data_IF_347923529766
#
_entry.id   IF_347923529766
#
_cell.length_a   1.000
_cell.length_b   1.000
_cell.length_c   1.000
_cell.angle_alpha   90.00
_cell.angle_beta   90.00
_cell.angle_gamma   90.00
#
_symmetry.space_group_name_H-M   'P 1'
#
loop_
_entity.id
_entity.type
_entity.pdbx_description
1 polymer ?
#
# COMPACT_ATOMS: atom_id res chain seq x y z
N UNK A 1 5.33 12.36 -8.98
CA UNK A 1 5.34 10.95 -9.36
C UNK A 1 4.69 10.45 -8.00
N UNK A 2 3.85 9.02 -8.12
CA UNK A 2 3.25 8.56 -7.11
C UNK A 2 4.00 7.29 -7.20
N UNK A 3 4.41 6.75 -5.42
CA UNK A 3 5.01 5.11 -5.49
C UNK A 3 3.97 4.31 -4.85
N UNK A 4 4.22 3.77 -5.41
CA UNK A 4 3.36 2.10 -5.31
C UNK A 4 4.15 1.32 -4.75
N UNK A 5 4.37 0.54 -3.19
CA UNK A 5 5.63 0.19 -2.42
C UNK A 5 5.19 -1.08 -1.88
N UNK A 6 5.69 -2.56 -2.46
CA UNK A 6 4.73 -3.36 -1.76
C UNK A 6 5.59 -4.47 -1.17
N UNK A 7 5.19 -5.50 -0.11
CA UNK A 7 5.64 -6.62 0.28
C UNK A 7 4.76 -8.03 -0.41
N UNK A 8 5.28 -8.82 -1.15
CA UNK A 8 4.21 -9.91 -1.76
C UNK A 8 5.62 -10.95 -1.06
N UNK A 9 4.65 -12.41 -0.50
CA UNK A 9 5.16 -13.25 -0.52
C UNK A 9 4.81 -14.77 -1.54
N UNK A 10 3.44 -14.37 -1.66
CA UNK A 10 2.55 -15.47 -3.07
C UNK A 10 2.19 -14.71 -4.22
N UNK A 11 3.15 -13.51 -4.60
CA UNK A 11 2.79 -12.78 -5.67
C UNK A 11 1.04 -12.07 -5.57
N UNK A 12 0.05 -12.36 -4.66
CA UNK A 12 -1.34 -11.75 -4.53
C UNK A 12 -1.04 -10.04 -4.36
N UNK A 13 -0.02 -10.08 -3.33
CA UNK A 13 -0.35 -8.29 -3.02
C UNK A 13 0.53 -7.63 -4.48
N UNK A 14 1.18 -8.18 -4.97
CA UNK A 14 2.49 -7.73 -6.27
C UNK A 14 1.11 -7.65 -7.12
N UNK A 15 0.14 -8.52 -7.38
CA UNK A 15 -0.98 -8.34 -8.29
C UNK A 15 -2.22 -6.97 -8.00
N UNK A 16 -2.44 -6.96 -6.62
CA UNK A 16 -2.68 -5.66 -5.85
C UNK A 16 -2.15 -4.26 -6.26
N UNK A 17 -0.86 -4.57 -6.50
CA UNK A 17 0.04 -3.42 -6.49
C UNK A 17 -0.22 -2.48 -7.81
N UNK A 18 0.00 -3.66 -9.10
CA UNK A 18 -0.32 -2.91 -10.21
C UNK A 18 -1.24 -2.85 -10.54
N UNK A 19 -2.58 -3.14 -10.35
CA UNK A 19 -3.87 -2.81 -10.43
C UNK A 19 -3.49 -1.60 -9.37
N UNK A 20 -3.73 -1.44 -8.38
CA UNK A 20 -3.46 -0.24 -8.02
C UNK A 20 -3.18 1.25 -8.81
N UNK A 21 -1.75 0.73 -9.29
CA UNK A 21 -1.32 1.53 -10.68
C UNK A 21 -1.76 2.12 -11.63
N UNK A 22 -2.48 1.24 -11.85
CA UNK A 22 -3.64 1.19 -13.57
C UNK A 22 -4.44 2.40 -12.91
N UNK A 23 -5.23 2.13 -12.05
CA UNK A 23 -5.56 3.49 -11.47
C UNK A 23 -5.05 4.48 -11.56
N UNK A 24 -3.81 4.82 -10.61
CA UNK A 24 -3.64 5.86 -11.06
C UNK A 24 -2.68 6.58 -12.68
N UNK A 25 -2.50 5.33 -13.38
CA UNK A 25 -2.27 5.75 -14.42
C UNK A 25 -3.55 6.56 -15.76
N UNK A 26 -4.68 5.86 -15.19
CA UNK A 26 -6.23 6.08 -15.50
C UNK A 26 -6.21 7.79 -15.11
N UNK A 27 -6.08 7.81 -14.00
CA UNK A 27 -6.09 8.92 -13.49
C UNK A 27 -4.93 10.30 -14.47
N UNK A 28 -4.32 9.78 -14.85
CA UNK A 28 -3.38 11.11 -15.56
C UNK A 28 -2.09 11.29 -14.97
N UNK A 29 -2.09 10.31 -13.93
CA UNK A 29 -0.75 10.85 -13.22
C UNK A 29 0.17 9.61 -13.25
N UNK A 30 1.47 9.88 -13.07
CA UNK A 30 3.00 8.93 -13.37
C UNK A 30 2.92 8.09 -11.67
N UNK A 31 3.34 6.71 -12.17
CA UNK A 31 3.83 6.26 -11.04
C UNK A 31 4.59 5.15 -11.13
N UNK A 32 5.32 5.01 -10.24
CA UNK A 32 6.05 3.43 -10.38
C UNK A 32 6.11 2.50 -9.25
N UNK A 33 6.10 1.33 -9.41
CA UNK A 33 5.93 0.44 -8.51
C UNK A 33 7.03 -0.51 -8.13
N UNK A 34 7.38 -0.70 -6.95
CA UNK A 34 8.75 -1.14 -6.23
C UNK A 34 8.20 -1.79 -5.12
N UNK A 35 8.99 -3.23 -5.55
CA UNK A 35 9.13 -3.93 -4.07
C UNK A 35 9.74 -3.55 -2.97
N UNK A 36 9.81 -3.54 -1.66
CA UNK A 36 10.33 -3.03 -0.70
C UNK A 36 11.60 -3.38 -0.70
N UNK A 37 12.50 -4.52 -1.66
CA UNK A 37 13.33 -4.35 -1.43
C UNK A 37 14.36 -3.59 -2.64
N UNK A 38 13.59 -3.12 -3.25
CA UNK A 38 14.00 -2.35 -4.33
C UNK A 38 14.24 -0.97 -3.92
N UNK A 39 13.49 -0.36 -3.01
CA UNK A 39 13.58 1.09 -2.58
C UNK A 39 14.01 1.33 -1.46
N UNK A 40 14.94 2.52 -1.07
CA UNK A 40 14.81 2.90 0.06
C UNK A 40 14.01 4.02 1.00
N UNK A 41 14.16 4.17 2.23
CA UNK A 41 13.40 4.51 2.65
C UNK A 41 13.23 6.73 2.05
N UNK A 42 14.65 6.44 1.77
CA UNK A 42 14.94 7.99 1.41
C UNK A 42 14.73 8.10 -0.04
N UNK A 43 13.79 7.32 -0.86
CA UNK A 43 13.53 7.40 -1.88
C UNK A 43 12.06 7.31 -1.82
N UNK A 44 11.64 6.49 -0.66
CA UNK A 44 9.84 6.61 -0.69
C UNK A 44 9.47 7.86 0.19
N UNK A 45 10.10 8.31 0.57
CA UNK A 45 9.80 9.68 1.31
C UNK A 45 9.99 10.90 -0.07
N UNK A 46 10.62 10.49 -1.24
CA UNK A 46 10.60 11.68 -1.85
C UNK A 46 9.20 11.74 -3.13
N UNK A 47 8.41 10.28 -3.41
CA UNK A 47 7.24 10.55 -3.51
C UNK A 47 6.18 11.58 -3.07
N UNK A 48 5.29 12.16 -3.99
CA UNK A 48 4.35 12.78 -3.74
C UNK A 48 3.37 12.62 -2.91
N UNK A 49 2.51 11.29 -3.18
CA UNK A 49 1.88 10.55 -2.40
C UNK A 49 2.63 8.82 -3.01
N UNK A 50 2.18 8.00 -2.04
CA UNK A 50 2.71 6.41 -1.32
C UNK A 50 1.19 5.76 -1.49
N UNK A 51 1.09 4.73 -2.04
CA UNK A 51 0.42 3.58 -1.52
C UNK A 51 1.55 2.57 -1.49
N UNK A 52 1.31 1.92 -0.44
CA UNK A 52 2.01 1.16 0.26
C UNK A 52 0.56 -0.22 0.53
N UNK A 53 2.07 -1.56 -0.37
CA UNK A 53 1.05 -2.95 -0.09
C UNK A 53 1.66 -3.90 1.14
N UNK A 54 1.01 -4.62 1.71
CA UNK A 54 1.71 -5.61 2.42
C UNK A 54 0.32 -6.60 2.69
N UNK A 55 1.19 -8.45 2.89
CA UNK A 55 0.35 -9.23 3.16
C UNK A 55 0.28 -9.37 4.33
N UNK A 56 -1.45 -9.83 4.75
CA UNK A 56 -0.84 -10.01 6.17
C UNK A 56 -0.10 -11.69 6.23
N UNK A 57 0.62 -11.66 7.18
CA UNK A 57 1.28 -13.10 7.68
C UNK A 57 0.68 -13.91 8.38
N UNK A 58 -0.57 -13.92 8.50
CA UNK A 58 -1.26 -14.74 9.44
C UNK A 58 -1.34 -14.60 11.19
N UNK A 59 -0.66 -13.23 11.62
CA UNK A 59 -0.76 -13.26 12.86
C UNK A 59 -1.14 -11.81 12.78
N UNK A 60 -1.89 -11.13 11.86
CA UNK A 60 -2.55 -9.82 11.90
C UNK A 60 -1.48 -8.42 12.20
N UNK A 61 -0.52 -9.09 12.08
CA UNK A 61 0.96 -8.21 11.55
C UNK A 61 1.23 -7.49 9.94
N UNK A 62 1.87 -6.80 9.53
CA UNK A 62 2.57 -6.19 8.77
C UNK A 62 3.98 -7.26 8.78
N UNK A 63 4.81 -7.59 7.22
CA UNK A 63 5.85 -8.79 7.20
C UNK A 63 7.11 -8.44 7.96
N UNK A 64 7.16 -9.62 8.47
CA UNK A 64 8.00 -8.54 10.07
C UNK A 64 9.91 -8.21 9.23
N UNK A 65 10.36 -9.46 8.55
CA UNK A 65 11.61 -9.79 7.67
C UNK A 65 11.77 -8.12 6.67
N UNK A 66 11.27 -7.81 5.81
CA UNK A 66 11.45 -6.67 5.24
C UNK A 66 10.37 -5.32 5.29
N UNK A 67 9.10 -6.02 5.33
CA UNK A 67 8.66 -4.60 5.09
C UNK A 67 7.92 -3.46 6.42
N UNK A 68 7.98 -4.56 7.81
CA UNK A 68 7.99 -3.90 9.36
C UNK A 68 9.02 -3.04 9.31
N UNK A 69 10.53 -3.18 9.22
CA UNK A 69 11.61 -2.50 9.70
C UNK A 69 11.73 -1.53 8.51
N UNK A 70 11.37 -1.59 6.94
CA UNK A 70 11.21 -0.01 5.94
C UNK A 70 10.35 0.77 6.32
N UNK A 71 9.06 -0.22 7.20
CA UNK A 71 8.05 0.96 7.13
C UNK A 71 8.04 2.13 8.65
N UNK A 72 8.65 1.29 9.82
CA UNK A 72 8.96 1.66 10.80
C UNK A 72 9.88 2.93 10.48
N UNK A 73 10.34 3.22 9.70
CA UNK A 73 11.81 3.80 9.36
C UNK A 73 11.06 4.78 8.45
N UNK A 74 10.32 4.73 7.47
CA UNK A 74 8.90 5.50 6.96
C UNK A 74 8.26 6.06 7.88
N UNK A 75 7.87 5.76 8.57
CA UNK A 75 6.68 6.01 9.65
C UNK A 75 6.84 7.47 9.77
N UNK A 76 8.11 7.45 10.19
CA UNK A 76 8.21 9.12 10.75
C UNK A 76 8.57 10.16 9.62
N UNK A 77 8.25 9.57 8.36
CA UNK A 77 7.93 10.64 7.35
C UNK A 77 7.02 10.86 6.72
N UNK A 78 5.70 10.51 7.18
CA UNK A 78 4.79 10.72 6.59
C UNK A 78 4.17 11.34 7.36
N UNK A 79 4.22 12.48 7.96
CA UNK A 79 3.28 13.51 8.47
C UNK A 79 3.51 14.65 7.08
N UNK A 80 2.21 14.47 6.70
CA UNK A 80 1.11 15.31 5.78
C UNK A 80 1.25 14.99 4.49
N UNK A 81 1.86 13.52 4.29
CA UNK A 81 1.54 12.31 3.03
C UNK A 81 0.44 12.05 2.79
N UNK A 82 -0.28 11.97 1.53
CA UNK A 82 -1.38 11.34 0.98
C UNK A 82 -0.67 10.39 1.44
N UNK A 83 -1.80 8.58 1.81
CA UNK A 83 -1.05 7.53 1.64
C UNK A 83 -2.70 6.71 1.41
N UNK A 84 -2.27 5.54 0.55
CA UNK A 84 -3.28 4.51 0.53
C UNK A 84 -2.68 2.85 1.06
N UNK A 85 -3.27 2.10 1.63
CA UNK A 85 -2.86 0.70 1.94
C UNK A 85 -3.48 -0.27 1.38
N UNK A 86 -3.10 -1.39 0.91
CA UNK A 86 -3.64 -2.64 0.92
C UNK A 86 -3.34 -3.90 1.07
N UNK A 87 -4.08 -5.06 0.61
CA UNK A 87 -2.97 -6.20 0.93
C UNK A 87 -3.92 -7.08 0.71
N UNK A 88 -3.12 -8.62 0.61
CA UNK A 88 -3.59 -9.75 0.36
C UNK A 88 -4.12 -10.16 1.55
N UNK A 89 -4.93 -11.30 1.86
CA UNK A 89 -4.73 -12.24 3.39
C UNK A 89 -5.20 -13.41 3.50
N UNK A 90 -4.57 -14.15 3.94
CA UNK A 90 -5.56 -15.72 4.10
C UNK A 90 -6.81 -15.71 5.23
N UNK A 91 -6.62 -15.30 5.66
CA UNK A 91 -7.57 -15.32 7.34
C UNK A 91 -7.75 -14.31 7.83
N UNK A 92 -8.47 -13.68 8.73
CA UNK A 92 -8.81 -12.70 9.99
C UNK A 92 -8.98 -11.46 9.01
N UNK A 93 -8.08 -10.55 8.75
CA UNK A 93 -7.86 -9.28 7.94
C UNK A 93 -7.83 -8.03 8.66
N UNK A 94 -7.81 -8.20 10.04
CA UNK A 94 -7.73 -6.98 10.73
C UNK A 94 -5.94 -5.76 11.22
N UNK A 95 -5.57 -6.59 10.22
CA UNK A 95 -4.38 -6.05 10.00
C UNK A 95 -3.81 -4.28 9.55
N UNK A 96 -4.79 -4.93 8.53
CA UNK A 96 -4.80 -3.41 7.68
C UNK A 96 -5.42 -2.29 8.62
N UNK A 97 -6.60 -2.46 9.36
CA UNK A 97 -6.99 -1.66 10.64
C UNK A 97 -5.59 -0.91 11.10
N UNK A 98 -5.18 -2.11 11.64
CA UNK A 98 -3.96 -1.55 12.69
C UNK A 98 -3.08 -0.50 11.88
N UNK A 99 -2.78 -1.18 10.51
CA UNK A 99 -1.81 -0.13 9.99
C UNK A 99 -2.42 0.88 9.69
N UNK A 100 -3.52 0.85 9.19
CA UNK A 100 -4.26 2.51 9.02
C UNK A 100 -4.06 3.38 10.07
N UNK A 101 -4.26 2.81 11.50
CA UNK A 101 -4.29 3.54 12.37
C UNK A 101 -2.68 4.37 12.87
N UNK A 102 -1.81 2.96 12.53
CA UNK A 102 -0.66 3.84 12.91
C UNK A 102 -0.20 4.87 12.06
N UNK A 103 -0.25 4.90 10.27
CA UNK A 103 -0.33 5.51 9.63
C UNK A 103 -0.93 7.40 10.29
N UNK A 104 -2.26 7.36 10.31
CA UNK A 104 -2.94 8.22 10.85
C UNK A 104 -2.50 8.73 12.14
N UNK A 105 -1.49 8.39 13.31
CA UNK A 105 -1.29 8.72 14.21
C UNK A 105 0.33 9.02 13.76
N UNK A 106 0.95 8.70 12.44
CA UNK A 106 2.03 9.27 12.40
C UNK A 106 2.27 10.71 11.44
N UNK A 107 0.62 10.94 11.65
CA UNK A 107 0.37 12.11 10.66
C UNK A 107 0.38 11.99 9.38
N UNK A 108 0.06 10.97 8.56
CA UNK A 108 0.12 10.64 7.56
C UNK A 108 -1.32 10.31 7.31
N UNK A 109 -2.07 11.15 6.45
CA UNK A 109 -3.56 11.32 5.68
C UNK A 109 -4.08 9.78 4.74
N UNK A 110 -5.02 9.36 4.92
CA UNK A 110 -5.53 8.10 4.66
C UNK A 110 -6.26 8.91 3.24
N UNK A 111 -6.43 8.52 2.67
CA UNK A 111 -7.47 9.17 1.43
C UNK A 111 -8.63 7.96 0.81
N UNK A 112 -8.62 6.77 1.59
CA UNK A 112 -9.89 6.23 1.06
C UNK A 112 -9.75 4.98 2.32
N UNK A 113 -10.56 4.67 2.57
CA UNK A 113 -10.44 3.07 3.23
C UNK A 113 -9.47 1.95 2.27
N UNK A 114 -8.48 1.54 3.36
CA UNK A 114 -7.64 0.55 3.03
C UNK A 114 -8.40 -0.94 1.78
N UNK A 115 -7.80 -1.77 0.78
CA UNK A 115 -8.21 -2.73 0.14
C UNK A 115 -7.66 -4.31 0.72
N UNK A 116 -8.25 -4.68 1.60
CA UNK A 116 -8.00 -5.79 1.71
C UNK A 116 -8.60 -7.02 0.81
N UNK A 117 -8.28 -8.07 0.06
CA UNK A 117 -8.54 -9.12 -0.55
C UNK A 117 -8.29 -10.59 -0.14
N UNK A 118 -8.83 -11.21 0.13
CA UNK A 118 -8.72 -12.85 0.61
C UNK A 118 -8.13 -13.67 -0.77
N UNK A 119 -6.77 -14.00 -0.62
CA UNK A 119 -6.34 -14.83 -1.51
C UNK A 119 -6.02 -13.90 -2.33
N UNK A 120 -6.26 -14.67 -3.67
CA UNK A 120 -6.01 -13.80 -5.14
C UNK A 120 -7.27 -13.47 -5.54
N UNK A 121 -6.81 -11.80 -5.89
CA UNK A 121 -7.35 -10.85 -6.68
C UNK A 121 -8.64 -11.49 -7.82
N UNK A 122 -9.09 -11.10 -7.78
CA UNK A 122 -10.22 -11.41 -9.28
C UNK A 122 -10.98 -10.17 -9.35
N UNK A 123 -11.77 -10.11 -10.29
CA UNK A 123 -12.11 -8.74 -10.83
C UNK A 123 -12.74 -8.11 -10.43
N UNK A 124 -13.07 -8.04 -9.31
CA UNK A 124 -14.16 -7.03 -7.90
C UNK A 124 -12.66 -6.75 -7.36
N UNK A 125 -12.05 -7.22 -7.08
CA UNK A 125 -10.56 -6.90 -6.14
C UNK A 125 -9.89 -6.18 -7.51
N UNK A 126 -9.57 -6.61 -8.68
CA UNK A 126 -8.59 -5.58 -9.26
C UNK A 126 -9.34 -4.42 -9.27
N UNK A 127 -10.88 -3.94 -9.87
CA UNK A 127 -11.57 -3.14 -9.72
C UNK A 127 -11.34 -1.90 -8.32
N UNK A 128 -11.28 -3.00 -7.28
CA UNK A 128 -11.10 -1.71 -5.48
C UNK A 128 -9.91 -1.21 -5.70
N UNK A 129 -8.54 -2.25 -5.98
CA UNK A 129 -7.39 -1.72 -6.36
C UNK A 129 -7.56 -0.30 -7.35
N UNK A 130 -8.11 -0.46 -8.14
CA UNK A 130 -7.99 0.70 -9.07
C UNK A 130 -8.59 2.25 -8.98
N UNK A 131 -9.96 1.29 -7.92
CA UNK A 131 -10.33 2.72 -7.22
C UNK A 131 -9.66 3.17 -6.23
N UNK A 132 -8.79 2.53 -5.66
CA UNK A 132 -7.69 2.99 -4.75
C UNK A 132 -7.21 4.03 -5.35
N UNK A 133 -6.56 3.46 -6.28
CA UNK A 133 -5.21 4.25 -7.26
C UNK A 133 -6.20 5.46 -7.38
N UNK A 134 -7.11 5.69 -8.06
CA UNK A 134 -7.65 6.53 -8.75
C UNK A 134 -7.97 7.51 -7.56
N UNK A 135 -8.50 7.40 -6.41
CA UNK A 135 -8.51 8.34 -5.15
C UNK A 135 -7.40 8.58 -4.60
N UNK A 136 -6.19 7.74 -4.54
CA UNK A 136 -5.07 8.90 -4.20
C UNK A 136 -4.51 9.41 -5.41
N UNK A 137 -4.68 9.39 -6.59
CA UNK A 137 -4.35 10.27 -7.80
C UNK A 137 -5.03 11.35 -7.39
N UNK A 138 -6.27 11.39 -7.45
CA UNK A 138 -7.23 12.40 -7.30
C UNK A 138 -6.99 13.76 -5.69
N UNK A 139 -6.85 12.85 -4.53
CA UNK A 139 -6.58 13.43 -3.47
C UNK A 139 -5.38 14.70 -3.28
#
# INVERSE_FOLDING_TARGET
MIGVIFWSGTGNTEKMAYEVAEGIKAAGQEVEVKSVSEVSVDEAATYDKLALGCADMGAEQLEEGEFEPFYTELEGKLSGKKVAIFGSYGWGGTWLEDWGTRIKDAGGELVADGVAILGEPDDDGNAQCQELGKALANA
#
